data_IF_288853086423
#
_entry.id   IF_288853086423
#
_cell.length_a   1.000
_cell.length_b   1.000
_cell.length_c   1.000
_cell.angle_alpha   90.00
_cell.angle_beta   90.00
_cell.angle_gamma   90.00
#
_symmetry.space_group_name_H-M   'P 1'
#
loop_
_entity.id
_entity.type
_entity.pdbx_description
1 polymer ?
#
# COMPACT_ATOMS: atom_id res chain seq x y z
N UNK A 1 -8.77 19.43 7.98
CA UNK A 1 -8.73 18.45 9.06
C UNK A 1 -7.76 17.51 8.79
N UNK A 2 -6.40 17.57 8.90
CA UNK A 2 -5.14 16.40 8.38
C UNK A 2 -5.39 15.14 9.12
N UNK A 3 -5.81 14.07 8.45
CA UNK A 3 -6.23 12.90 8.74
C UNK A 3 -4.95 12.02 8.57
N UNK A 4 -3.58 11.60 9.19
CA UNK A 4 -2.45 10.64 8.58
C UNK A 4 -3.35 9.62 8.75
N UNK A 5 -3.66 8.62 7.61
CA UNK A 5 -3.94 7.18 7.50
C UNK A 5 -3.17 5.97 7.35
N UNK A 6 -2.51 5.30 7.84
CA UNK A 6 -1.70 4.76 7.61
C UNK A 6 -2.27 2.98 7.29
N UNK A 7 -1.90 2.59 5.58
CA UNK A 7 -2.67 1.15 5.71
C UNK A 7 -1.04 0.09 5.63
N UNK A 8 -1.51 -0.83 6.62
CA UNK A 8 -0.40 -1.92 6.95
C UNK A 8 -0.72 -2.73 5.95
N UNK A 9 -0.08 -3.51 5.19
CA UNK A 9 0.10 -4.64 3.88
C UNK A 9 1.14 -6.10 4.12
N UNK A 10 0.42 -7.09 4.13
CA UNK A 10 1.33 -7.97 4.00
C UNK A 10 1.36 -9.33 2.84
N UNK A 11 1.90 -10.27 2.90
CA UNK A 11 2.05 -10.97 1.21
C UNK A 11 1.26 -12.14 1.74
N UNK A 12 -0.17 -12.18 0.73
CA UNK A 12 -1.05 -13.56 0.58
C UNK A 12 -0.06 -14.76 0.94
N UNK A 13 -0.44 -15.27 1.68
CA UNK A 13 -0.10 -17.08 2.19
C UNK A 13 1.68 -16.75 3.07
N UNK A 14 2.21 -15.56 3.48
CA UNK A 14 3.36 -15.84 4.28
C UNK A 14 3.38 -16.48 5.31
N UNK A 15 3.70 -17.70 5.61
CA UNK A 15 4.00 -17.76 7.15
C UNK A 15 4.61 -17.68 7.53
N UNK A 16 5.24 -16.91 8.49
CA UNK A 16 6.75 -16.31 8.79
C UNK A 16 7.12 -15.38 7.98
N UNK A 17 7.82 -14.83 8.82
CA UNK A 17 8.71 -13.05 8.30
C UNK A 17 7.95 -11.72 7.34
N UNK A 18 6.79 -11.87 8.47
CA UNK A 18 6.25 -10.73 7.88
C UNK A 18 7.22 -9.48 7.00
N UNK A 19 7.23 -8.88 5.74
CA UNK A 19 7.74 -7.84 5.14
C UNK A 19 6.34 -6.84 5.21
N UNK A 20 6.39 -6.03 6.21
CA UNK A 20 5.54 -4.83 6.83
C UNK A 20 5.78 -3.59 5.37
N UNK A 21 4.79 -3.39 4.30
CA UNK A 21 5.01 -2.00 3.75
C UNK A 21 3.96 -1.33 4.56
N UNK A 22 4.55 -0.38 4.66
CA UNK A 22 4.10 1.25 5.30
C UNK A 22 3.59 2.00 4.28
N UNK A 23 2.08 1.92 4.25
CA UNK A 23 1.44 3.05 2.84
C UNK A 23 0.46 4.54 3.67
N UNK A 24 1.18 5.70 3.66
CA UNK A 24 0.50 6.35 4.04
C UNK A 24 -0.18 7.14 3.07
N UNK A 25 -1.82 7.77 3.66
CA UNK A 25 -2.33 7.90 2.50
C UNK A 25 -2.83 9.28 3.59
N UNK A 26 -2.59 10.47 2.66
CA UNK A 26 -2.59 11.61 3.38
C UNK A 26 -4.33 11.94 2.30
N UNK A 27 -5.32 11.60 3.15
CA UNK A 27 -6.78 12.35 2.76
C UNK A 27 -6.64 13.79 2.93
N UNK A 28 -6.55 14.85 2.56
CA UNK A 28 -6.79 15.94 2.58
C UNK A 28 -5.95 17.12 1.37
N UNK A 29 -7.16 17.13 0.50
CA UNK A 29 -7.10 18.54 -0.30
C UNK A 29 -5.40 18.91 -0.79
N UNK A 30 -4.91 19.55 -1.91
CA UNK A 30 -4.20 20.00 -2.35
C UNK A 30 -2.42 20.43 -1.90
N UNK A 31 -1.78 19.83 -3.37
CA UNK A 31 -0.34 20.48 -3.33
C UNK A 31 0.35 20.17 -2.29
N UNK A 32 1.28 19.03 -2.41
CA UNK A 32 2.66 18.85 -2.40
C UNK A 32 3.34 18.22 -0.89
N UNK A 33 4.59 17.69 -0.30
CA UNK A 33 4.39 17.95 1.06
C UNK A 33 4.71 16.37 1.53
N UNK A 34 5.45 15.69 1.54
CA UNK A 34 6.31 14.86 1.99
C UNK A 34 6.29 14.15 3.46
N UNK A 35 5.80 13.33 4.26
CA UNK A 35 5.69 12.91 5.42
C UNK A 35 6.80 12.05 5.56
N UNK A 36 8.07 12.20 6.79
CA UNK A 36 8.93 11.90 7.78
C UNK A 36 8.74 10.71 8.19
N UNK A 37 9.83 9.79 8.07
CA UNK A 37 9.68 8.63 8.87
C UNK A 37 9.51 8.47 10.50
N UNK A 38 9.23 7.17 10.58
CA UNK A 38 9.57 6.17 12.03
C UNK A 38 10.80 5.08 11.29
N UNK A 39 12.00 5.40 11.39
CA UNK A 39 13.16 4.44 11.16
C UNK A 39 13.12 3.33 12.92
N UNK A 40 13.36 2.30 11.62
CA UNK A 40 13.63 0.55 12.70
C UNK A 40 15.27 0.91 11.80
N UNK A 41 15.73 0.43 12.58
CA UNK A 41 17.50 0.41 12.36
C UNK A 41 18.37 -1.36 11.88
N UNK A 42 19.16 -1.38 10.99
CA UNK A 42 19.90 -1.79 10.68
C UNK A 42 20.52 -3.34 11.65
N UNK A 43 20.47 -4.57 11.33
CA UNK A 43 21.29 -5.34 11.69
C UNK A 43 22.31 -5.62 10.81
N UNK A 44 23.57 -5.63 10.72
CA UNK A 44 25.26 -6.07 10.21
C UNK A 44 25.06 -7.33 10.21
N UNK A 45 25.37 -8.13 9.10
CA UNK A 45 26.25 -8.85 9.08
C UNK A 45 27.11 -8.80 8.27
N UNK A 46 28.93 -8.93 8.47
CA UNK A 46 29.87 -9.26 7.87
C UNK A 46 29.96 -11.05 7.20
N UNK A 47 30.56 -10.68 5.95
CA UNK A 47 31.70 -11.95 5.70
C UNK A 47 32.20 -11.29 4.64
N UNK A 48 33.50 -11.82 4.78
CA UNK A 48 34.38 -11.90 4.33
C UNK A 48 34.68 -12.95 3.13
N UNK A 49 35.02 -13.21 1.63
CA UNK A 49 35.29 -14.14 0.85
C UNK A 49 35.27 -14.48 -0.17
N UNK A 50 36.64 -13.82 -1.24
CA UNK A 50 37.03 -13.99 -2.80
C UNK A 50 36.03 -14.29 -4.02
N UNK A 51 36.90 -13.72 -4.83
CA UNK A 51 36.62 -13.49 -5.96
C UNK A 51 36.86 -14.79 -6.72
N UNK A 52 36.29 -15.76 -8.01
CA UNK A 52 36.80 -15.79 -9.09
C UNK A 52 35.97 -15.74 -10.11
N UNK A 53 36.56 -14.82 -11.52
CA UNK A 53 35.85 -14.70 -12.57
C UNK A 53 36.02 -15.49 -13.87
N UNK A 54 35.32 -15.80 -14.01
CA UNK A 54 34.63 -15.79 -15.67
C UNK A 54 33.84 -15.39 -16.38
N UNK A 55 33.76 -14.92 -17.79
CA UNK A 55 33.18 -14.09 -18.89
C UNK A 55 31.71 -13.05 -18.43
N UNK A 56 32.41 -11.98 -18.15
CA UNK A 56 31.73 -10.72 -18.71
C UNK A 56 31.07 -10.49 -20.27
N UNK A 57 30.02 -10.76 -19.92
CA UNK A 57 28.62 -10.12 -20.43
C UNK A 57 28.44 -9.03 -19.82
N UNK A 58 28.16 -7.85 -20.38
CA UNK A 58 27.73 -6.51 -20.12
C UNK A 58 26.56 -6.65 -18.89
N UNK A 59 26.40 -7.21 -17.77
CA UNK A 59 25.29 -6.63 -16.55
C UNK A 59 25.26 -5.63 -16.52
N UNK A 60 24.58 -4.70 -16.70
CA UNK A 60 24.38 -3.51 -16.89
C UNK A 60 23.92 -3.28 -15.05
N UNK A 61 25.21 -2.38 -14.51
CA UNK A 61 24.91 -1.90 -12.87
C UNK A 61 23.87 -1.46 -12.52
N UNK A 62 22.80 -0.96 -13.26
CA UNK A 62 21.56 -0.72 -12.75
C UNK A 62 20.38 -1.50 -12.38
N UNK A 63 21.02 -3.26 -12.86
CA UNK A 63 20.50 -4.68 -12.46
C UNK A 63 20.74 -4.58 -11.06
N UNK A 64 21.25 -3.66 -10.22
CA UNK A 64 21.69 -4.25 -8.27
C UNK A 64 20.46 -4.14 -8.15
N UNK A 65 19.57 -4.97 -8.16
CA UNK A 65 18.40 -5.18 -7.52
C UNK A 65 17.76 -4.00 -7.70
N UNK A 66 16.42 -3.96 -8.10
CA UNK A 66 14.98 -2.99 -8.66
C UNK A 66 14.15 -3.26 -7.30
N UNK A 67 14.65 -2.07 -6.65
CA UNK A 67 13.74 -2.25 -5.18
C UNK A 67 12.14 -2.59 -5.20
N UNK A 68 11.39 -2.18 -6.38
CA UNK A 68 10.20 -2.61 -6.65
C UNK A 68 10.23 -4.37 -6.92
N UNK A 69 11.29 -4.82 -7.39
CA UNK A 69 11.05 -6.51 -7.42
C UNK A 69 10.58 -6.91 -6.43
N UNK A 70 10.44 -6.42 -4.65
CA UNK A 70 10.66 -6.98 -3.23
C UNK A 70 9.22 -6.65 -3.22
N UNK A 71 8.22 -5.62 -4.19
CA UNK A 71 7.32 -5.61 -3.89
C UNK A 71 5.72 -5.87 -5.11
N UNK A 72 6.45 -6.41 -5.41
CA UNK A 72 5.70 -7.37 -6.88
C UNK A 72 4.97 -8.39 -6.15
N UNK A 73 3.92 -8.37 -6.33
CA UNK A 73 2.85 -9.57 -5.98
C UNK A 73 1.36 -9.08 -5.31
N UNK A 74 0.68 -10.05 -4.45
CA UNK A 74 -0.86 -9.73 -4.15
C UNK A 74 -0.37 -9.63 -2.60
N UNK A 75 -1.11 -8.52 -2.15
CA UNK A 75 -0.79 -7.98 -0.53
C UNK A 75 -2.38 -8.08 -0.06
N UNK A 76 -2.43 -8.54 1.17
CA UNK A 76 -3.38 -8.48 1.83
C UNK A 76 -3.80 -7.38 2.98
N UNK A 77 -4.50 -6.09 2.98
CA UNK A 77 -5.15 -5.38 4.54
C UNK A 77 -4.97 -6.19 5.51
N UNK A 78 -4.34 -5.43 6.15
CA UNK A 78 -4.03 -5.99 7.47
C UNK A 78 -4.46 -5.21 8.66
N UNK A 79 -4.65 -3.44 8.13
CA UNK A 79 -5.41 -3.14 9.38
C UNK A 79 -5.16 -1.38 8.75
N UNK A 80 -6.44 -0.62 8.58
CA UNK A 80 -5.90 0.66 8.72
C UNK A 80 -6.03 1.80 10.29
N UNK A 81 -4.90 2.27 10.01
CA UNK A 81 -5.09 3.35 10.69
C UNK A 81 -5.31 4.39 10.84
N UNK A 82 -5.96 5.45 11.61
CA UNK A 82 -6.40 6.98 11.38
C UNK A 82 -6.30 7.78 12.86
N UNK A 83 -4.94 9.41 12.90
CA UNK A 83 -5.51 9.98 13.99
C UNK A 83 -5.61 11.04 13.60
N UNK A 84 -6.41 11.31 14.99
CA UNK A 84 -6.92 13.05 15.23
C UNK A 84 -6.14 14.23 15.00
N UNK A 85 -6.48 15.08 15.05
CA UNK A 85 -5.50 16.01 15.41
C UNK A 85 -5.06 16.49 16.45
N UNK A 86 -4.86 15.52 17.65
CA UNK A 86 -3.84 15.64 19.02
C UNK A 86 -3.51 14.16 18.47
N UNK A 87 -3.01 13.20 17.51
CA UNK A 87 -2.29 12.27 16.84
C UNK A 87 -3.35 11.05 17.63
N UNK A 88 -4.03 11.11 18.32
CA UNK A 88 -4.45 9.73 19.10
C UNK A 88 -5.34 9.06 17.48
N UNK A 89 -5.05 7.73 18.27
CA UNK A 89 -5.49 6.28 17.39
C UNK A 89 -7.22 6.46 17.19
N UNK A 90 -7.54 6.59 16.18
CA UNK A 90 -9.27 7.15 16.05
C UNK A 90 -9.45 5.19 15.57
N UNK A 91 -10.64 4.98 15.57
CA UNK A 91 -11.21 3.97 14.84
C UNK A 91 -11.82 4.78 13.48
N UNK A 92 -10.98 4.28 12.01
CA UNK A 92 -11.48 4.71 10.93
C UNK A 92 -12.71 4.85 10.49
N UNK A 93 -13.31 5.97 10.25
CA UNK A 93 -14.38 6.44 10.29
C UNK A 93 -15.64 5.44 9.25
N UNK A 94 -14.86 5.21 7.70
CA UNK A 94 -14.74 4.95 6.60
C UNK A 94 -14.79 3.30 6.92
N UNK A 95 -13.54 2.69 7.26
CA UNK A 95 -13.12 1.49 7.38
C UNK A 95 -13.64 0.04 8.38
N UNK A 96 -14.38 1.31 10.00
CA UNK A 96 -14.28 0.61 10.90
C UNK A 96 -13.11 0.38 11.50
N UNK A 97 -12.83 -0.93 12.36
CA UNK A 97 -12.15 -1.69 13.55
C UNK A 97 -11.33 -2.47 12.72
N UNK A 98 -11.73 -3.31 11.56
CA UNK A 98 -11.62 -4.38 10.69
C UNK A 98 -11.87 -4.34 9.08
N UNK A 99 -11.17 -3.22 8.62
CA UNK A 99 -10.93 -3.16 7.07
C UNK A 99 -11.01 -4.84 6.35
N UNK A 100 -10.99 -5.08 5.57
CA UNK A 100 -10.49 -5.95 4.33
C UNK A 100 -10.05 -5.31 2.76
N UNK A 101 -9.12 -5.52 2.51
CA UNK A 101 -8.96 -4.99 0.89
C UNK A 101 -7.59 -5.84 0.43
N UNK A 102 -6.96 -5.40 -0.14
CA UNK A 102 -6.11 -6.40 -1.54
C UNK A 102 -5.06 -4.70 -1.90
N UNK A 103 -3.62 -4.81 -2.46
CA UNK A 103 -3.29 -4.42 -2.93
C UNK A 103 -2.34 -5.45 -4.29
N UNK A 104 -2.28 -4.70 -5.33
CA UNK A 104 -1.41 -5.73 -6.41
C UNK A 104 -0.32 -4.68 -6.64
N UNK A 105 1.08 -5.08 -6.61
CA UNK A 105 2.14 -4.60 -7.51
C UNK A 105 2.25 -5.37 -8.54
N UNK A 106 2.48 -4.74 -9.79
CA UNK A 106 2.95 -5.95 -11.31
C UNK A 106 4.29 -5.42 -11.53
N UNK A 107 5.17 -6.08 -12.31
CA UNK A 107 6.30 -5.62 -12.74
C UNK A 107 6.13 -5.01 -13.59
N UNK A 108 5.01 -4.24 -14.48
CA UNK A 108 5.60 -3.28 -15.84
C UNK A 108 5.20 -1.86 -15.08
N UNK A 109 5.02 -1.92 -13.54
CA UNK A 109 5.14 -0.32 -12.65
C UNK A 109 3.71 -0.03 -12.30
N UNK A 110 2.89 -1.31 -12.73
CA UNK A 110 1.49 -0.63 -12.26
C UNK A 110 0.99 -1.22 -10.73
N UNK A 111 -0.05 -0.49 -10.14
CA UNK A 111 -0.23 -0.78 -8.82
C UNK A 111 -2.22 -0.75 -8.66
N UNK A 112 -2.77 -1.74 -7.83
CA UNK A 112 -4.65 -1.00 -8.19
C UNK A 112 -4.28 -1.27 -6.26
N UNK A 113 -5.17 -0.67 -5.87
CA UNK A 113 -5.62 -0.84 -4.14
C UNK A 113 -7.43 -1.17 -3.69
N UNK A 114 -7.38 -1.84 -3.27
CA UNK A 114 -8.95 -1.96 -2.74
C UNK A 114 -8.86 -2.03 -1.40
N UNK A 115 -9.48 -1.23 -0.81
CA UNK A 115 -10.05 -1.36 0.81
C UNK A 115 -11.31 -0.85 1.15
N UNK A 116 -12.10 -1.67 1.74
CA UNK A 116 -13.48 -1.49 2.25
C UNK A 116 -13.46 -2.21 3.80
N UNK A 117 -14.28 -1.36 4.28
CA UNK A 117 -15.14 -1.70 5.82
C UNK A 117 -15.71 -3.16 5.74
N UNK A 118 -15.64 -3.91 6.49
CA UNK A 118 -16.40 -4.89 6.71
C UNK A 118 -17.65 -5.31 6.95
N UNK A 119 -18.85 -6.01 6.34
CA UNK A 119 -20.22 -6.03 6.02
C UNK A 119 -20.57 -4.71 5.64
N UNK A 120 -19.62 -3.71 5.14
CA UNK A 120 -20.53 -2.87 3.56
C UNK A 120 -22.09 -3.49 3.34
N UNK A 121 -22.53 -2.26 3.27
CA UNK A 121 -24.20 -2.94 2.61
C UNK A 121 -23.55 -3.54 0.76
N UNK A 122 -24.21 -4.19 0.18
CA UNK A 122 -24.29 -4.74 -0.81
C UNK A 122 -25.37 -4.05 -1.84
N UNK A 123 -25.25 -3.30 -3.33
CA UNK A 123 -26.23 -3.50 -4.24
C UNK A 123 -27.19 -4.53 -3.95
N UNK A 124 -28.56 -3.95 -4.27
CA UNK A 124 -29.80 -5.13 -3.98
C UNK A 124 -29.42 -5.89 -5.12
N UNK A 125 -29.54 -5.92 -6.61
CA UNK A 125 -29.05 -6.74 -7.59
C UNK A 125 -27.43 -6.41 -8.30
N UNK A 126 -27.07 -6.97 -9.15
CA UNK A 126 -26.14 -6.71 -10.18
C UNK A 126 -26.44 -5.87 -10.98
N UNK A 127 -27.95 -5.45 -11.39
CA UNK A 127 -27.66 -3.92 -12.06
C UNK A 127 -27.86 -2.73 -10.95
N UNK A 128 -26.54 -2.40 -11.48
CA UNK A 128 -26.05 -0.78 -10.76
C UNK A 128 -26.79 -0.03 -10.68
N UNK A 129 -27.18 0.37 -12.27
CA UNK A 129 -27.95 1.11 -13.08
C UNK A 129 -29.64 1.60 -12.24
N UNK A 130 -29.99 -0.21 -11.62
CA UNK A 130 -31.14 -0.24 -11.06
C UNK A 130 -31.55 0.28 -9.58
N UNK A 131 -29.95 0.39 -8.64
CA UNK A 131 -30.08 0.56 -7.58
C UNK A 131 -30.51 1.74 -7.55
N UNK A 132 -31.42 2.78 -6.12
CA UNK A 132 -32.01 3.69 -5.52
C UNK A 132 -30.69 3.89 -5.60
N UNK A 133 -30.81 6.13 -5.30
CA UNK A 133 -29.59 6.64 -4.91
C UNK A 133 -28.70 6.30 -3.71
N UNK A 134 -29.88 6.19 -2.52
CA UNK A 134 -29.21 5.51 -1.43
C UNK A 134 -28.95 4.10 -1.16
N UNK A 135 -29.44 3.39 -2.15
CA UNK A 135 -28.90 2.22 -1.63
C UNK A 135 -27.24 2.09 -2.82
N UNK A 136 -27.00 2.89 -3.24
CA UNK A 136 -25.95 3.05 -4.18
C UNK A 136 -25.09 3.83 -2.93
N UNK A 137 -25.47 4.87 -2.44
CA UNK A 137 -24.37 5.23 -1.56
C UNK A 137 -24.30 4.68 -0.41
N UNK A 138 -25.10 4.37 0.07
CA UNK A 138 -25.03 2.67 1.38
C UNK A 138 -24.09 1.44 0.46
N UNK A 139 -23.87 1.45 -0.71
CA UNK A 139 -23.21 0.55 -1.86
C UNK A 139 -21.61 1.31 -2.34
N UNK A 140 -21.64 2.13 -1.58
CA UNK A 140 -20.66 2.90 -1.88
C UNK A 140 -19.55 3.52 -0.57
N UNK A 141 -20.16 4.16 -0.03
CA UNK A 141 -19.51 4.32 1.54
C UNK A 141 -18.80 3.33 2.33
N UNK A 142 -17.46 3.63 2.76
CA UNK A 142 -16.78 2.82 3.05
C UNK A 142 -16.10 2.10 1.79
N UNK A 143 -15.81 2.18 0.97
CA UNK A 143 -15.29 1.36 -0.25
C UNK A 143 -14.13 2.36 -0.73
N UNK A 144 -13.12 2.44 -0.69
CA UNK A 144 -12.08 2.82 -1.57
C UNK A 144 -11.22 2.19 -2.37
N UNK A 145 -11.23 2.40 -4.10
CA UNK A 145 -10.20 1.67 -4.86
C UNK A 145 -9.33 2.88 -5.59
N UNK A 146 -8.48 2.66 -6.00
CA UNK A 146 -7.88 3.70 -6.67
C UNK A 146 -6.48 2.46 -7.24
N UNK A 147 -6.15 3.26 -8.74
CA UNK A 147 -4.76 2.60 -9.44
C UNK A 147 -4.09 3.56 -10.11
N UNK A 148 -2.90 3.35 -10.89
CA UNK A 148 -2.02 3.99 -11.28
C UNK A 148 -0.41 3.28 -11.28
N UNK A 149 0.49 4.29 -11.41
CA UNK A 149 1.33 3.60 -11.34
C UNK A 149 2.44 4.27 -10.29
N UNK A 150 3.33 3.16 -9.46
CA UNK A 150 4.32 3.51 -8.17
C UNK A 150 6.22 2.99 -8.27
N UNK A 151 6.36 4.58 -7.82
CA UNK A 151 7.89 4.00 -7.59
C UNK A 151 8.60 3.71 -6.13
N UNK A 152 9.76 3.22 -5.90
CA UNK A 152 10.35 3.13 -4.54
C UNK A 152 11.56 4.24 -4.50
N UNK A 153 11.21 4.64 -3.81
CA UNK A 153 12.73 5.04 -2.41
C UNK A 153 13.10 4.46 -1.61
N UNK A 154 13.99 3.57 -1.85
CA UNK A 154 14.54 2.84 -0.87
C UNK A 154 15.76 3.46 0.03
N UNK A 155 16.01 5.27 -0.22
CA UNK A 155 16.90 5.63 0.39
C UNK A 155 15.81 5.86 1.52
N UNK A 156 14.72 6.34 1.47
CA UNK A 156 13.69 6.89 2.16
C UNK A 156 12.90 6.05 2.62
N UNK A 157 12.85 5.16 2.24
CA UNK A 157 11.66 3.80 2.80
C UNK A 157 10.75 3.97 1.92
N UNK A 158 10.13 4.53 1.53
CA UNK A 158 8.73 4.65 0.56
C UNK A 158 8.50 4.44 -0.46
N UNK A 159 7.67 4.44 -0.24
CA UNK A 159 6.09 3.54 -2.06
C UNK A 159 5.49 5.31 -2.09
N UNK A 160 5.54 5.49 -3.19
CA UNK A 160 5.19 6.50 -3.93
C UNK A 160 4.02 5.98 -5.32
N UNK A 161 2.80 6.36 -4.88
CA UNK A 161 1.74 5.95 -6.05
C UNK A 161 1.36 7.20 -7.10
N UNK A 162 1.63 7.39 -7.89
CA UNK A 162 0.99 7.61 -8.81
C UNK A 162 -0.38 7.48 -9.53
N UNK A 163 -1.47 8.19 -8.56
CA UNK A 163 -2.69 8.13 -8.28
C UNK A 163 -3.17 8.57 -10.03
N UNK A 164 -3.73 7.29 -11.03
CA UNK A 164 -4.94 8.00 -12.09
C UNK A 164 -6.23 7.80 -11.80
N UNK A 165 -6.92 6.58 -11.38
CA UNK A 165 -8.32 6.53 -10.99
C UNK A 165 -8.81 5.84 -9.58
#
# INVERSE_FOLDING_TARGET
>A
MTHITTATVGPRGSCGASRICLLVFVLGCLCLWAVHLAVGQRVDAESCGEQSACDVAEIDPSARTDPRSKLIGVWKLVSIEERDAQGRLVVPLDYGPNPIGMLIYESSGHMSVHAMRRGRAKLPSDDVHAASPDAAKAAFVGYNAYFGTFEVDAQRGLVIHHVEG
#
